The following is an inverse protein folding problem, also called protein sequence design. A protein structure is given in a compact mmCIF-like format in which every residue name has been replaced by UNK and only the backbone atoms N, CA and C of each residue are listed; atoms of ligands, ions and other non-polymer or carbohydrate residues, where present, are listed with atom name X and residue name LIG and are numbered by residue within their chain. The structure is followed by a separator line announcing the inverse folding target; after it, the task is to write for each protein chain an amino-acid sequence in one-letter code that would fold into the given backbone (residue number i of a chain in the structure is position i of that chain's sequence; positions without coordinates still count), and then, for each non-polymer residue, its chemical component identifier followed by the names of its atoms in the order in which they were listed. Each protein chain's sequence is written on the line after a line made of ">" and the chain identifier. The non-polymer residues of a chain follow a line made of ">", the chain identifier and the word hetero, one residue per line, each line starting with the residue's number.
data_IF_217138603652
#
_entry.id   IF_217138603652
#
_cell.length_a   1.000
_cell.length_b   1.000
_cell.length_c   1.000
_cell.angle_alpha   90.00
_cell.angle_beta   90.00
_cell.angle_gamma   90.00
#
_symmetry.space_group_name_H-M   'P 1'
#
loop_
_entity.id
_entity.type
_entity.pdbx_description
1 polymer ?
#
# COMPACT_ATOMS: atom_id res chain seq x y z
N UNK A 1 45.17 -6.59 6.47
CA UNK A 1 44.23 -7.06 7.37
C UNK A 1 42.94 -6.62 8.21
N UNK A 2 43.44 -5.83 9.49
CA UNK A 2 43.17 -4.68 10.14
C UNK A 2 42.49 -3.74 9.52
N UNK A 3 42.67 -2.98 8.17
CA UNK A 3 41.71 -2.00 7.80
C UNK A 3 40.35 -1.91 7.66
N UNK A 4 40.16 -3.62 6.77
CA UNK A 4 39.16 -3.81 6.16
C UNK A 4 37.90 -4.45 7.48
N UNK A 5 38.41 -4.74 8.11
CA UNK A 5 37.56 -5.23 9.27
C UNK A 5 36.63 -3.81 10.00
N UNK A 6 37.52 -2.85 10.25
CA UNK A 6 36.28 -1.53 10.61
C UNK A 6 35.47 -1.39 9.65
N UNK A 7 35.72 -1.12 8.43
CA UNK A 7 34.64 -1.01 7.61
C UNK A 7 33.69 -1.77 7.55
N UNK A 8 33.76 -3.15 7.28
CA UNK A 8 33.00 -4.37 8.07
C UNK A 8 32.14 -4.51 9.07
N UNK A 9 32.59 -3.79 10.03
CA UNK A 9 31.78 -3.75 11.31
C UNK A 9 31.02 -2.28 11.27
N UNK A 10 31.58 -0.69 11.15
CA UNK A 10 30.77 0.25 10.57
C UNK A 10 29.59 -0.47 9.60
N UNK A 11 29.67 -0.75 8.77
CA UNK A 11 28.43 -0.75 7.95
C UNK A 11 27.53 -2.01 8.30
N UNK A 12 28.07 -2.69 9.14
CA UNK A 12 26.64 -3.59 10.21
C UNK A 12 26.52 -2.98 11.16
N UNK A 13 27.20 -1.62 11.69
CA UNK A 13 26.29 -1.14 12.83
C UNK A 13 25.51 -0.21 12.27
N UNK A 14 25.80 0.32 11.23
CA UNK A 14 24.66 1.19 10.28
C UNK A 14 23.97 0.31 10.15
N UNK A 15 23.83 -0.88 9.67
CA UNK A 15 22.59 -1.51 8.74
C UNK A 15 21.64 -2.11 10.37
N UNK A 16 22.33 -2.40 11.34
CA UNK A 16 21.58 -2.15 12.46
C UNK A 16 20.89 -1.31 13.21
N UNK A 17 21.78 -0.51 12.98
CA UNK A 17 20.52 1.00 13.30
C UNK A 17 19.44 1.30 12.18
N UNK A 18 19.73 1.09 11.13
CA UNK A 18 19.05 1.06 10.48
C UNK A 18 17.21 0.42 10.74
N UNK A 19 17.61 -1.06 10.99
CA UNK A 19 16.41 -2.10 11.73
C UNK A 19 16.12 -1.34 12.84
N UNK A 20 16.44 -1.01 13.72
CA UNK A 20 15.92 -0.58 15.23
C UNK A 20 15.10 0.41 15.23
N UNK A 21 15.67 1.56 13.89
CA UNK A 21 14.47 2.80 14.02
C UNK A 21 13.53 2.14 13.32
N UNK A 22 12.90 1.11 12.19
CA UNK A 22 11.54 0.98 11.94
C UNK A 22 10.76 0.40 13.13
N UNK A 23 11.70 0.24 14.24
CA UNK A 23 10.24 -0.36 15.18
C UNK A 23 9.99 0.71 16.27
N UNK A 24 11.46 1.48 16.31
CA UNK A 24 10.93 3.36 17.08
C UNK A 24 10.87 3.75 16.38
N UNK A 25 9.99 3.72 15.04
CA UNK A 25 8.86 5.01 14.57
C UNK A 25 8.51 5.63 16.00
N UNK A 26 9.15 6.97 16.57
CA UNK A 26 8.25 7.26 17.34
C UNK A 26 7.03 7.64 17.37
N UNK A 27 6.17 7.42 18.67
CA UNK A 27 4.80 7.26 18.74
C UNK A 27 4.37 8.76 18.23
N UNK A 28 5.05 9.35 18.13
CA UNK A 28 5.06 11.38 17.64
C UNK A 28 4.42 11.28 16.27
N UNK A 29 2.96 10.87 16.03
CA UNK A 29 2.01 11.49 15.01
C UNK A 29 2.91 12.48 14.47
N UNK A 30 2.99 12.33 13.17
CA UNK A 30 3.99 13.34 12.61
C UNK A 30 2.95 14.48 12.17
N UNK A 31 2.97 15.81 12.58
CA UNK A 31 2.20 16.54 12.13
C UNK A 31 1.87 16.60 11.04
N UNK A 32 -0.04 16.73 10.69
CA UNK A 32 -0.51 16.60 9.89
C UNK A 32 -0.90 18.30 9.62
N UNK A 33 -0.23 18.86 8.37
CA UNK A 33 -0.38 20.32 7.65
C UNK A 33 -1.80 20.06 7.02
N UNK A 34 -3.14 20.37 6.98
CA UNK A 34 -3.95 20.16 6.01
C UNK A 34 -3.31 21.07 4.22
N UNK A 35 -2.17 21.43 4.38
CA UNK A 35 -1.14 22.69 3.09
C UNK A 35 -0.79 21.29 2.38
N UNK A 36 -0.42 20.14 3.05
CA UNK A 36 0.79 19.24 2.00
C UNK A 36 -0.82 18.10 1.71
N UNK A 37 -1.47 17.76 2.70
CA UNK A 37 -2.89 17.10 1.59
C UNK A 37 -3.15 17.79 0.81
N UNK A 38 -3.85 19.38 0.83
CA UNK A 38 -4.25 19.66 -0.78
C UNK A 38 -3.53 19.92 -1.36
N UNK A 39 -1.88 19.63 -1.38
CA UNK A 39 -0.96 19.64 -2.43
C UNK A 39 -1.37 17.95 -3.25
N UNK A 40 -1.33 17.11 -2.05
CA UNK A 40 -1.06 16.06 -2.58
C UNK A 40 -2.53 15.49 -3.75
N UNK A 41 -3.13 16.45 -2.76
CA UNK A 41 -4.95 16.14 -4.01
C UNK A 41 -5.02 17.29 -5.21
N UNK A 42 -4.23 18.47 -5.31
CA UNK A 42 -4.06 19.00 -6.46
C UNK A 42 -3.09 18.39 -7.25
N UNK A 43 -2.00 17.43 -6.97
CA UNK A 43 -1.14 17.09 -7.97
C UNK A 43 -1.52 15.86 -8.31
N UNK A 44 -2.72 14.95 -8.11
CA UNK A 44 -2.91 13.74 -7.81
C UNK A 44 -4.79 13.88 -8.06
N UNK A 45 -5.82 14.66 -8.39
CA UNK A 45 -6.88 14.98 -8.57
C UNK A 45 -7.50 13.93 -9.53
N UNK A 46 -6.91 13.64 -10.47
CA UNK A 46 -7.36 13.00 -11.63
C UNK A 46 -7.75 11.25 -11.17
N UNK A 47 -6.90 11.03 -10.04
CA UNK A 47 -7.08 9.54 -9.29
C UNK A 47 -7.13 9.30 -8.20
N UNK A 48 -7.82 10.72 -7.63
CA UNK A 48 -8.22 10.55 -6.75
C UNK A 48 -9.72 11.08 -5.82
N UNK A 49 -10.53 9.93 -5.39
CA UNK A 49 -12.06 9.55 -5.26
C UNK A 49 -12.46 10.78 -4.23
N UNK A 50 -13.36 11.74 -4.40
CA UNK A 50 -14.01 12.50 -3.63
C UNK A 50 -13.88 12.13 -2.43
N UNK A 51 -15.15 11.06 -2.21
CA UNK A 51 -15.21 10.21 -1.47
C UNK A 51 -14.09 9.54 -0.56
N UNK A 52 -13.11 9.53 -0.83
CA UNK A 52 -11.68 8.87 0.08
C UNK A 52 -11.21 10.21 0.83
N UNK A 53 -11.01 11.26 -0.77
CA UNK A 53 -10.64 12.39 0.70
C UNK A 53 -12.07 13.01 1.28
N UNK A 54 -12.66 12.90 1.33
CA UNK A 54 -13.71 13.32 2.52
C UNK A 54 -13.00 12.24 4.07
N UNK A 55 -13.12 11.15 3.31
CA UNK A 55 -12.34 10.01 4.54
C UNK A 55 -11.33 10.36 5.14
N UNK A 56 -10.24 10.70 4.46
CA UNK A 56 -9.23 11.40 5.18
C UNK A 56 -8.81 12.41 5.76
N UNK A 57 -9.71 13.34 5.07
CA UNK A 57 -10.51 15.15 5.77
C UNK A 57 -10.86 14.74 7.33
N UNK A 58 -11.64 14.17 7.40
CA UNK A 58 -12.42 13.47 8.69
C UNK A 58 -11.55 13.15 9.65
N UNK A 59 -10.45 11.61 9.19
CA UNK A 59 -9.92 11.57 10.04
C UNK A 59 -8.80 12.70 10.59
N UNK A 60 -7.91 13.50 9.94
CA UNK A 60 -6.93 14.68 10.33
C UNK A 60 -7.57 15.66 11.26
N UNK A 61 -9.22 15.92 11.08
CA UNK A 61 -10.35 16.82 11.74
C UNK A 61 -10.32 15.73 12.87
N UNK A 62 -10.62 15.01 13.36
CA UNK A 62 -10.77 14.36 14.42
C UNK A 62 -9.45 13.98 15.34
N UNK A 63 -8.36 13.89 14.42
CA UNK A 63 -6.93 13.41 15.26
C UNK A 63 -6.78 15.28 15.86
N UNK A 64 -6.22 16.36 15.11
CA UNK A 64 -6.12 17.19 15.69
C UNK A 64 -7.23 17.58 16.76
N UNK A 65 -8.70 17.28 16.91
CA UNK A 65 -9.86 17.79 17.74
C UNK A 65 -9.49 16.97 18.84
N UNK A 66 -8.91 15.66 18.64
CA UNK A 66 -8.73 15.04 19.56
C UNK A 66 -7.41 13.92 19.82
N UNK A 67 -6.50 14.87 20.41
CA UNK A 67 -4.81 14.71 19.92
C UNK A 67 -4.50 12.77 20.59
N UNK A 68 -5.00 12.72 21.70
CA UNK A 68 -5.25 11.93 22.40
C UNK A 68 -5.74 10.28 22.12
N UNK A 69 -6.31 10.55 21.32
CA UNK A 69 -6.70 9.38 20.61
C UNK A 69 -5.77 8.17 19.77
N UNK A 70 -5.94 6.79 20.86
CA UNK A 70 -5.24 6.18 19.31
C UNK A 70 -6.25 5.89 18.04
N UNK A 71 -5.35 5.06 17.23
CA UNK A 71 -5.99 4.92 16.32
C UNK A 71 -7.53 3.90 15.80
N UNK A 72 -7.52 3.15 16.65
CA UNK A 72 -8.65 2.14 17.01
C UNK A 72 -9.80 3.28 17.90
N UNK A 73 -9.36 3.74 18.74
CA UNK A 73 -10.41 5.13 19.10
C UNK A 73 -10.74 5.72 17.88
N UNK A 74 -9.87 6.48 16.76
CA UNK A 74 -10.12 7.30 15.56
C UNK A 74 -11.35 6.17 15.05
N UNK A 75 -10.71 5.33 14.43
CA UNK A 75 -11.62 3.94 13.66
C UNK A 75 -13.12 3.73 14.09
N UNK A 76 -12.97 3.65 15.85
CA UNK A 76 -14.38 3.16 15.73
C UNK A 76 -15.36 4.78 15.63
N UNK A 77 -14.36 6.33 16.21
CA UNK A 77 -15.44 7.09 15.89
C UNK A 77 -16.16 7.24 14.81
N UNK A 78 -14.97 7.20 13.72
CA UNK A 78 -15.15 7.11 12.27
C UNK A 78 -16.27 6.83 11.73
N UNK A 79 -16.26 5.55 12.11
CA UNK A 79 -17.12 4.35 11.55
C UNK A 79 -18.42 4.62 12.00
N UNK A 80 -18.79 4.99 13.27
CA UNK A 80 -20.28 5.74 14.00
C UNK A 80 -20.23 7.33 13.29
N UNK A 81 -19.55 8.00 13.07
CA UNK A 81 -19.84 9.49 12.13
C UNK A 81 -20.31 9.08 10.91
N UNK A 82 -19.76 8.07 10.46
CA UNK A 82 -20.03 7.78 8.60
C UNK A 82 -21.48 7.30 8.58
N UNK A 83 -21.87 6.58 9.46
CA UNK A 83 -22.98 5.44 9.81
C UNK A 83 -24.06 7.15 10.27
N UNK A 84 -23.39 7.95 11.15
CA UNK A 84 -24.92 8.96 11.57
C UNK A 84 -25.72 9.62 10.90
N UNK A 85 -24.24 10.27 9.90
CA UNK A 85 -24.43 11.69 9.22
C UNK A 85 -25.11 10.99 8.16
N UNK A 86 -25.31 10.06 7.35
CA UNK A 86 -26.26 9.70 6.44
C UNK A 86 -25.23 9.72 5.24
N UNK A 87 -23.92 9.99 5.40
CA UNK A 87 -22.81 10.32 4.48
C UNK A 87 -22.73 8.97 3.86
N UNK A 88 -23.91 8.21 3.27
CA UNK A 88 -23.39 7.04 2.82
C UNK A 88 -23.80 7.49 1.26
N UNK A 89 -22.71 7.83 0.54
CA UNK A 89 -22.30 7.63 -0.98
C UNK A 89 -21.52 6.48 -0.48
N UNK A 90 -20.99 6.56 -1.79
CA UNK A 90 -19.50 5.41 -2.12
C UNK A 90 -18.66 5.90 -0.92
N UNK A 91 -18.19 6.82 -0.46
CA UNK A 91 -17.32 6.71 0.80
C UNK A 91 -17.35 6.08 1.87
N UNK A 92 -18.72 5.70 2.04
CA UNK A 92 -18.61 4.35 3.60
C UNK A 92 -18.17 2.77 2.46
N UNK A 93 -18.35 2.92 0.97
CA UNK A 93 -18.22 1.58 0.56
C UNK A 93 -16.95 1.43 0.12
N UNK A 94 -15.92 2.64 0.03
CA UNK A 94 -14.57 2.40 0.04
C UNK A 94 -14.02 1.74 1.72
N UNK A 95 -14.53 2.71 2.83
CA UNK A 95 -13.57 2.42 3.59
C UNK A 95 -14.31 1.43 4.32
N UNK A 96 -15.34 0.67 3.73
CA UNK A 96 -16.04 -0.58 4.45
C UNK A 96 -15.09 -1.56 3.80
N UNK A 97 -14.46 -1.75 2.43
CA UNK A 97 -13.88 -2.52 1.54
C UNK A 97 -12.57 -2.89 2.45
N UNK A 98 -12.20 -2.02 3.24
CA UNK A 98 -10.72 -2.06 3.89
C UNK A 98 -10.68 -3.36 4.68
N UNK A 99 -9.82 -3.64 4.62
CA UNK A 99 -9.23 -4.65 5.79
C UNK A 99 -9.10 -3.77 6.80
N UNK A 100 -9.39 -4.64 8.19
CA UNK A 100 -9.31 -3.83 9.67
C UNK A 100 -7.80 -2.91 9.71
N UNK A 101 -6.32 -4.32 9.47
CA UNK A 101 -5.37 -3.86 9.13
C UNK A 101 -4.83 -2.62 8.27
N UNK A 102 -5.87 -2.30 7.30
CA UNK A 102 -5.40 -1.27 6.15
C UNK A 102 -6.55 -0.12 7.22
N UNK A 103 -7.18 0.01 7.47
CA UNK A 103 -7.80 1.04 8.88
C UNK A 103 -7.47 1.43 9.16
N UNK A 104 -6.70 0.64 10.13
CA UNK A 104 -5.47 1.36 11.06
C UNK A 104 -4.26 1.99 10.23
N UNK A 105 -3.96 1.62 9.19
CA UNK A 105 -2.73 2.32 8.62
C UNK A 105 -3.26 3.33 7.82
N UNK A 106 -4.90 3.79 7.19
CA UNK A 106 -5.29 5.20 6.64
C UNK A 106 -5.56 6.36 7.77
N UNK A 107 -5.80 5.33 9.24
CA UNK A 107 -5.58 6.40 10.68
C UNK A 107 -4.11 7.00 10.52
N UNK A 108 -3.40 5.95 10.69
CA UNK A 108 -1.90 6.37 10.93
C UNK A 108 -1.46 7.19 10.23
N UNK A 109 -1.61 7.29 8.54
CA UNK A 109 -0.60 7.61 8.14
C UNK A 109 -1.96 8.69 6.78
N UNK A 110 -2.63 9.20 6.86
CA UNK A 110 -4.02 9.46 6.62
C UNK A 110 -3.38 10.53 5.04
N UNK A 111 -2.12 10.93 4.72
CA UNK A 111 -2.00 11.53 3.55
C UNK A 111 -1.32 10.80 3.01
N UNK A 112 -0.60 9.66 3.21
CA UNK A 112 0.30 8.21 2.60
C UNK A 112 -0.90 7.83 2.05
N UNK A 113 -2.11 7.32 2.70
CA UNK A 113 -3.28 6.64 2.40
C UNK A 113 -3.57 7.19 0.91
N UNK A 114 -4.23 8.63 0.80
CA UNK A 114 -4.41 8.93 -0.52
C UNK A 114 -3.22 8.37 -1.70
N UNK A 115 -2.10 8.56 -1.58
CA UNK A 115 -0.76 8.57 -2.70
C UNK A 115 -1.14 6.97 -2.73
N UNK A 116 -1.35 5.59 -1.50
CA UNK A 116 -1.55 4.42 -1.96
C UNK A 116 -3.00 4.30 -2.78
N UNK A 117 -4.33 4.90 -2.55
CA UNK A 117 -5.37 5.03 -3.48
C UNK A 117 -4.63 6.07 -4.64
N UNK A 118 -4.05 6.22 -4.86
CA UNK A 118 -3.80 7.32 -6.40
C UNK A 118 -2.76 6.22 -6.94
N UNK A 119 -2.19 5.37 -6.20
CA UNK A 119 -1.38 4.32 -6.76
C UNK A 119 -2.12 3.21 -7.40
N UNK A 120 -3.13 2.86 -6.60
CA UNK A 120 -4.00 2.11 -6.88
C UNK A 120 -4.63 1.73 -8.04
N UNK A 121 -5.58 3.17 -7.94
CA UNK A 121 -6.15 3.50 -9.53
C UNK A 121 -5.39 3.84 -10.84
N UNK A 122 -4.45 4.27 -10.89
CA UNK A 122 -3.37 4.43 -11.76
C UNK A 122 -2.38 3.29 -12.33
N UNK A 123 -2.51 2.20 -11.28
CA UNK A 123 -2.33 1.15 -11.68
C UNK A 123 -3.26 -0.18 -12.06
N UNK A 124 -4.76 0.42 -11.94
CA UNK A 124 -5.93 -0.25 -12.61
C UNK A 124 -6.16 0.29 -14.24
N UNK A 125 -5.93 1.27 -14.35
CA UNK A 125 -5.68 2.16 -15.53
C UNK A 125 -4.47 1.27 -16.56
N UNK A 126 -3.48 1.55 -16.00
CA UNK A 126 -2.39 0.77 -16.53
C UNK A 126 -2.42 -0.66 -16.92
N UNK A 127 -2.87 -1.70 -16.11
CA UNK A 127 -3.31 -2.87 -15.71
C UNK A 127 -4.25 -3.15 -16.78
N UNK A 128 -5.42 -2.00 -17.07
CA UNK A 128 -6.37 -2.62 -18.48
C UNK A 128 -5.96 -2.02 -19.53
N UNK A 129 -4.89 -1.40 -19.86
CA UNK A 129 -3.73 -1.10 -20.90
C UNK A 129 -3.32 -2.10 -21.48
N UNK A 130 -2.42 -2.71 -20.48
CA UNK A 130 -1.61 -3.54 -20.92
C UNK A 130 -1.68 -5.38 -20.91
N UNK A 131 -3.16 -5.33 -20.25
CA UNK A 131 -3.10 -6.65 -19.60
C UNK A 131 -4.76 -6.54 -19.63
N UNK A 132 -5.39 -6.07 -20.74
CA UNK A 132 -7.11 -6.12 -21.27
C UNK A 132 -7.73 -7.32 -20.63
N UNK A 133 -9.04 -7.41 -19.66
CA UNK A 133 -9.66 -8.58 -19.99
C UNK A 133 -8.70 -9.43 -18.48
N UNK A 134 -8.00 -8.99 -17.92
CA UNK A 134 -7.18 -9.65 -16.74
C UNK A 134 -8.18 -10.76 -15.80
N UNK A 135 -7.77 -11.23 -14.92
CA UNK A 135 -8.73 -11.94 -14.07
C UNK A 135 -7.57 -12.22 -13.05
N UNK A 136 -8.43 -12.52 -12.01
CA UNK A 136 -7.41 -13.27 -10.38
C UNK A 136 -6.54 -14.55 -10.85
N UNK A 137 -5.00 -14.07 -10.01
CA UNK A 137 -4.60 -15.29 -10.69
C UNK A 137 -3.35 -15.59 -12.14
N UNK A 138 -4.18 -14.79 -12.88
CA UNK A 138 -3.23 -14.61 -13.99
C UNK A 138 -1.85 -13.37 -14.38
N UNK A 139 -1.51 -13.28 -15.25
CA UNK A 139 -0.29 -12.40 -15.88
C UNK A 139 -0.95 -10.52 -15.39
N UNK A 140 -2.20 -10.74 -15.70
CA UNK A 140 -2.51 -8.64 -15.58
C UNK A 140 -2.62 -8.81 -14.21
N UNK A 141 -3.32 -9.88 -13.37
CA UNK A 141 -3.06 -9.65 -12.15
C UNK A 141 -1.89 -9.86 -11.08
N UNK A 142 -0.78 -10.48 -11.94
CA UNK A 142 0.27 -10.37 -11.31
C UNK A 142 1.30 -8.80 -11.53
N UNK A 143 1.14 -8.67 -12.73
CA UNK A 143 1.61 -6.96 -13.18
C UNK A 143 0.40 -6.01 -12.31
N UNK A 144 -0.30 -6.04 -12.01
CA UNK A 144 -1.02 -5.32 -11.56
C UNK A 144 -0.50 -5.12 -9.61
N UNK A 145 -0.36 -6.26 -9.19
CA UNK A 145 0.19 -6.62 -7.80
C UNK A 145 1.47 -5.93 -7.52
N UNK A 146 2.60 -5.78 -8.90
CA UNK A 146 4.31 -5.66 -8.40
C UNK A 146 3.78 -3.96 -9.36
N UNK A 147 3.21 -3.51 -10.33
CA UNK A 147 3.02 -2.15 -10.44
C UNK A 147 2.17 -0.92 -9.21
N UNK A 148 1.60 -1.67 -8.60
CA UNK A 148 0.82 -0.99 -7.21
C UNK A 148 2.06 -0.82 -6.26
N UNK A 149 2.32 -2.08 -6.21
CA UNK A 149 3.70 -2.01 -5.16
C UNK A 149 4.96 -1.06 -5.06
N UNK A 150 4.79 -0.92 -6.73
CA UNK A 150 6.10 0.20 -7.44
C UNK A 150 5.77 0.92 -7.09
N UNK A 151 4.44 2.04 -7.92
CA UNK A 151 4.40 3.15 -7.45
C UNK A 151 3.72 3.63 -6.28
N UNK A 152 3.71 2.61 -5.18
CA UNK A 152 3.57 2.92 -3.70
C UNK A 152 5.33 2.91 -3.22
N UNK A 153 6.12 2.46 -3.65
CA UNK A 153 7.30 2.41 -3.41
C UNK A 153 8.13 3.68 -4.12
N UNK A 154 7.79 4.32 -4.60
CA UNK A 154 7.96 5.05 -5.43
C UNK A 154 7.29 6.63 -4.38
N UNK A 155 5.83 6.44 -4.11
CA UNK A 155 5.56 7.99 -3.45
C UNK A 155 5.84 7.85 -2.08
N UNK A 156 5.46 6.54 -1.32
CA UNK A 156 5.65 6.87 0.02
C UNK A 156 6.63 5.89 0.89
N UNK A 157 7.85 5.26 -0.38
CA UNK A 157 8.93 4.51 0.20
C UNK A 157 8.45 2.96 0.60
N UNK A 158 9.17 2.06 0.32
CA UNK A 158 9.31 0.53 0.46
C UNK A 158 9.23 -0.04 1.91
N UNK A 159 8.78 1.04 3.02
CA UNK A 159 8.94 0.39 4.43
C UNK A 159 7.07 0.51 4.43
N UNK A 160 6.58 1.39 4.26
CA UNK A 160 5.48 1.80 3.70
C UNK A 160 4.62 1.56 3.02
N UNK A 161 4.97 1.48 1.76
CA UNK A 161 4.65 0.89 0.68
C UNK A 161 4.04 -1.43 1.07
N UNK A 162 5.17 -1.57 1.90
CA UNK A 162 5.01 -3.13 2.29
C UNK A 162 3.71 -3.08 3.56
N UNK A 163 4.00 -2.47 4.34
CA UNK A 163 2.88 -2.35 5.41
C UNK A 163 1.69 -2.17 4.61
N UNK A 164 1.29 -1.60 3.83
CA UNK A 164 0.01 -1.30 3.02
C UNK A 164 -0.46 -2.52 2.09
N UNK A 165 0.48 -2.97 1.45
CA UNK A 165 -0.03 -4.09 0.41
C UNK A 165 0.14 -5.31 1.74
N UNK A 166 1.05 -5.44 2.69
CA UNK A 166 0.76 -6.61 3.72
C UNK A 166 -0.68 -6.78 4.49
N UNK A 167 -1.14 -5.58 4.56
CA UNK A 167 -2.25 -5.18 5.05
C UNK A 167 -3.68 -5.92 4.25
N UNK A 168 -3.03 -5.57 3.17
CA UNK A 168 -4.49 -5.79 1.53
C UNK A 168 -4.26 -7.63 1.85
N UNK A 169 -3.35 -7.56 1.73
CA UNK A 169 -3.35 -9.53 1.66
C UNK A 169 -3.62 -10.28 2.96
N UNK A 170 -4.47 -9.25 4.23
CA UNK A 170 -4.84 -9.30 5.41
C UNK A 170 -6.14 -9.65 5.70
N UNK A 171 -6.70 -10.17 5.16
CA UNK A 171 -8.25 -10.45 5.30
C UNK A 171 -8.88 -11.05 6.43
N UNK A 172 -8.31 -11.26 7.35
CA UNK A 172 -8.42 -11.50 9.05
C UNK A 172 -8.77 -13.12 9.01
N UNK A 173 -8.56 -14.16 8.15
CA UNK A 173 -8.94 -15.21 7.96
C UNK A 173 -7.49 -16.25 8.11
N UNK A 174 -8.01 -17.20 8.46
CA UNK A 174 -6.79 -18.52 8.93
C UNK A 174 -6.47 -19.40 7.67
N UNK A 175 -5.23 -19.83 7.68
CA UNK A 175 -5.29 -21.06 6.44
C UNK A 175 -5.53 -21.88 5.95
N UNK A 176 -6.62 -22.67 6.93
CA UNK A 176 -7.65 -23.27 6.26
C UNK A 176 -8.99 -22.51 6.14
N UNK A 177 -9.28 -21.12 6.25
CA UNK A 177 -9.80 -20.66 5.60
C UNK A 177 -9.90 -20.04 4.43
N UNK A 178 -8.72 -19.59 3.94
CA UNK A 178 -8.28 -19.44 2.86
C UNK A 178 -8.15 -20.55 1.68
N UNK A 179 -7.66 -21.65 2.42
CA UNK A 179 -7.70 -23.17 1.81
C UNK A 179 -9.12 -23.75 1.03
N UNK A 180 -10.23 -23.17 1.83
CA UNK A 180 -11.51 -23.18 1.85
C UNK A 180 -11.82 -22.07 0.56
N UNK A 181 -11.36 -21.32 0.53
CA UNK A 181 -12.13 -20.47 -0.79
C UNK A 181 -11.16 -21.04 -2.23
N UNK A 182 -11.84 -21.86 -3.44
CA UNK A 182 -11.25 -22.28 -4.33
C UNK A 182 -11.62 -21.19 -5.47
N UNK A 183 -10.87 -20.80 -6.56
CA UNK A 183 -11.22 -20.27 -7.67
C UNK A 183 -10.40 -20.19 -8.59
N UNK A 184 -10.87 -20.39 -9.81
CA UNK A 184 -9.92 -20.26 -11.02
C UNK A 184 -8.78 -21.70 -10.56
N UNK A 185 -9.55 -22.23 -9.83
CA UNK A 185 -8.46 -24.28 -9.71
C UNK A 185 -7.19 -24.12 -8.64
N UNK A 186 -7.34 -22.80 -8.13
CA UNK A 186 -6.69 -22.49 -7.06
C UNK A 186 -7.26 -21.73 -5.40
N UNK A 187 -6.05 -22.63 -4.60
CA UNK A 187 -7.30 -22.01 -3.43
C UNK A 187 -6.63 -20.84 -2.83
N UNK A 188 -7.47 -19.66 -1.68
CA UNK A 188 -6.95 -18.47 -1.61
C UNK A 188 -5.34 -18.20 -0.80
N UNK A 189 -5.08 -19.48 -0.19
CA UNK A 189 -3.81 -19.24 0.11
C UNK A 189 -2.41 -18.83 -0.94
N UNK A 190 -2.62 -20.05 -1.83
CA UNK A 190 -1.90 -19.69 -3.06
C UNK A 190 -2.57 -18.62 -4.34
N UNK A 191 -3.25 -18.11 -3.84
CA UNK A 191 -3.57 -16.62 -4.61
C UNK A 191 -2.99 -15.51 -3.94
N UNK A 192 -3.14 -15.97 -2.34
CA UNK A 192 -2.67 -14.58 -1.75
C UNK A 192 -0.68 -14.47 -1.49
N UNK A 193 -0.47 -16.54 -1.98
CA UNK A 193 0.63 -16.03 -1.98
C UNK A 193 1.86 -15.60 -2.82
N UNK A 194 0.87 -15.57 -4.30
CA UNK A 194 1.19 -15.40 -4.86
C UNK A 194 1.47 -14.09 -5.39
N UNK A 195 0.45 -12.92 -4.91
CA UNK A 195 0.19 -11.66 -4.52
C UNK A 195 1.46 -11.03 -3.73
N UNK A 196 1.67 -11.66 -2.49
CA UNK A 196 2.23 -11.05 -1.69
C UNK A 196 3.86 -10.87 -2.38
N UNK A 197 3.95 -12.50 -3.43
CA UNK A 197 5.61 -12.66 -4.03
C UNK A 197 5.55 -11.32 -5.03
N UNK A 198 4.34 -11.38 -5.84
CA UNK A 198 4.20 -10.25 -6.79
C UNK A 198 4.36 -8.75 -6.01
N UNK A 199 4.03 -8.87 -5.10
CA UNK A 199 4.07 -7.33 -4.29
C UNK A 199 5.32 -6.89 -4.47
N UNK A 200 5.88 -8.11 -3.67
CA UNK A 200 7.39 -8.11 -3.34
C UNK A 200 8.73 -7.86 -4.51
N UNK A 201 8.12 -8.21 -5.72
CA UNK A 201 8.83 -8.18 -6.83
C UNK A 201 8.42 -6.57 -7.63
N UNK A 202 7.41 -6.07 -7.31
CA UNK A 202 7.34 -4.90 -7.45
C UNK A 202 7.93 -3.92 -6.94
N UNK A 203 7.80 -4.09 -5.39
CA UNK A 203 8.66 -2.70 -4.27
C UNK A 203 9.98 -3.11 -5.14
N UNK A 204 10.55 -4.19 -5.52
CA UNK A 204 12.42 -4.26 -6.13
C UNK A 204 12.34 -3.50 -7.88
N UNK A 205 11.48 -2.98 -8.09
CA UNK A 205 11.49 -2.32 -9.66
C UNK A 205 11.72 -0.93 -9.03
N UNK A 206 11.90 0.07 -7.60
CA UNK A 206 11.86 1.38 -7.15
C UNK A 206 13.16 0.93 -6.44
N UNK A 207 14.48 1.97 -6.89
CA UNK A 207 15.40 2.09 -6.11
C UNK A 207 15.26 3.22 -4.87
N UNK A 208 15.60 2.90 -3.82
CA UNK A 208 15.70 4.33 -2.62
C UNK A 208 16.03 5.64 -3.54
N UNK A 209 17.30 5.40 -4.22
CA UNK A 209 17.68 6.47 -4.86
C UNK A 209 17.07 7.47 -5.80
N UNK A 210 15.76 6.59 -6.50
CA UNK A 210 15.15 6.94 -7.83
C UNK A 210 14.00 7.91 -7.61
N UNK A 211 13.98 8.99 -6.81
CA UNK A 211 12.95 9.79 -6.68
C UNK A 211 11.92 10.18 -7.83
N UNK A 212 12.45 10.35 -9.04
CA UNK A 212 12.06 11.11 -10.10
C UNK A 212 12.20 9.74 -11.49
N UNK A 213 11.96 8.52 -10.93
CA UNK A 213 11.73 7.43 -12.16
C UNK A 213 10.17 7.71 -12.19
N UNK A 214 10.26 7.38 -14.15
CA UNK A 214 9.29 7.76 -15.02
C UNK A 214 8.37 6.48 -14.64
N UNK A 215 7.08 6.14 -14.27
CA UNK A 215 6.23 5.64 -14.56
C UNK A 215 6.24 4.12 -15.66
N UNK A 216 6.59 5.24 -16.95
CA UNK A 216 6.78 4.06 -18.03
C UNK A 216 7.93 3.23 -18.09
N UNK A 217 9.14 3.84 -16.98
CA UNK A 217 10.12 2.71 -16.42
C UNK A 217 9.90 1.93 -15.85
N UNK A 218 9.15 2.15 -14.62
CA UNK A 218 8.47 0.99 -13.86
C UNK A 218 7.75 -0.26 -14.50
N UNK A 219 7.04 0.92 -15.12
CA UNK A 219 6.26 -0.83 -16.43
C UNK A 219 6.74 -1.29 -16.79
N UNK A 220 7.87 -0.66 -17.52
CA UNK A 220 8.85 -1.85 -18.29
C UNK A 220 9.68 -2.62 -17.49
N UNK A 221 10.28 -2.38 -16.28
CA UNK A 221 11.13 -3.31 -14.74
C UNK A 221 10.11 -4.23 -14.74
N UNK A 222 8.58 -3.69 -14.74
CA UNK A 222 7.79 -5.22 -14.11
C UNK A 222 7.31 -5.66 -15.14
N UNK A 223 7.37 -5.64 -16.34
CA UNK A 223 6.52 -6.41 -17.69
C UNK A 223 8.26 -7.33 -18.16
N UNK A 224 9.77 -6.97 -17.58
CA UNK A 224 10.73 -7.52 -17.93
C UNK A 224 11.41 -8.70 -16.89
N UNK A 225 10.36 -8.50 -15.31
CA UNK A 225 10.16 -8.92 -14.45
C UNK A 225 9.42 -10.68 -14.98
N UNK A 226 8.23 -10.32 -15.85
CA UNK A 226 7.43 -11.30 -16.34
C UNK A 226 7.96 -11.86 -16.87
N UNK A 227 8.95 -11.15 -17.97
CA UNK A 227 9.38 -12.10 -19.14
C UNK A 227 10.12 -12.61 -18.61
N UNK A 228 11.23 -12.82 -17.62
CA UNK A 228 12.25 -13.20 -16.99
C UNK A 228 11.77 -14.67 -16.25
N UNK A 229 10.46 -14.61 -15.83
CA UNK A 229 9.96 -15.72 -15.31
C UNK A 229 10.15 -15.62 -13.88
N UNK A 230 10.38 -14.22 -13.22
CA UNK A 230 10.05 -13.88 -11.35
C UNK A 230 9.33 -13.69 -10.88
N UNK A 231 8.17 -13.43 -11.49
CA UNK A 231 6.56 -13.21 -11.01
C UNK A 231 5.83 -14.54 -11.06
N UNK A 232 5.26 -14.98 -10.32
CA UNK A 232 3.95 -16.14 -9.87
C UNK A 232 3.07 -15.88 -10.56
N UNK A 233 2.66 -16.62 -11.73
CA UNK A 233 1.37 -16.53 -12.26
C UNK A 233 0.58 -17.71 -11.82
N UNK A 234 -0.56 -18.13 -11.84
CA UNK A 234 -1.64 -19.37 -11.25
C UNK A 234 -2.21 -19.98 -12.59
N UNK A 235 -3.03 -18.49 -12.75
CA UNK A 235 -4.05 -18.85 -14.39
C UNK A 235 -3.39 -18.39 -15.41
N UNK A 236 -3.34 -19.21 -16.31
CA UNK A 236 -2.34 -18.82 -17.95
C UNK A 236 -3.57 -19.01 -18.99
#
# INVERSE_FOLDING_TARGET
>A
MKKNMKIFILVLVLSQLCFVQVFAMDSSKPAVNHEDMMKVIQENKEYLDEDFIVTVTTIINLQEANPNLNAYEVQDILSNELTTRGLISEAGDVWKSLTDAEKVLVVLFPIQALLVNVAKNKTDELTNTYYLGWIDGDVGNSFRHAMWNALMTKSIGKPLAKAFADAHENQGLTDAEYKANVWHGFNGLEHRNMDLHNNQKGRDCVKWYEGLISDSTIVKRVQEKIKNGEMMILVK
#
